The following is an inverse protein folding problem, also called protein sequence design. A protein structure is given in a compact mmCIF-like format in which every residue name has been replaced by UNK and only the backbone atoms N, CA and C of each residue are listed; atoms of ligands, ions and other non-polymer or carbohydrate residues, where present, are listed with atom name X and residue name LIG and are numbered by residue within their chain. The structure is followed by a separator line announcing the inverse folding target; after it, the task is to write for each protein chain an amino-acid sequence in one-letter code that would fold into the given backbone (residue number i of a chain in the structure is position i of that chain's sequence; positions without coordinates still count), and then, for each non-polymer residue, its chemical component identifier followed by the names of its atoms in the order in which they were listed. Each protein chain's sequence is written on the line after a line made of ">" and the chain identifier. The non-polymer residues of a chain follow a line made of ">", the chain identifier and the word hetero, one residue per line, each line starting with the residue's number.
data_IF_828189412601
#
_entry.id   IF_828189412601
#
_cell.length_a   1.000
_cell.length_b   1.000
_cell.length_c   1.000
_cell.angle_alpha   90.00
_cell.angle_beta   90.00
_cell.angle_gamma   90.00
#
_symmetry.space_group_name_H-M   'P 1'
#
loop_
_entity.id
_entity.type
_entity.pdbx_description
1 polymer ?
#
# COMPACT_ATOMS: atom_id res chain seq x y z
N UNK A 1 10.75 -25.41 -9.46
CA UNK A 1 9.25 -25.95 -9.05
C UNK A 1 8.41 -25.39 -8.70
N UNK A 2 7.46 -24.51 -9.47
CA UNK A 2 6.63 -23.84 -9.38
C UNK A 2 5.37 -24.15 -8.86
N UNK A 3 4.85 -23.65 -7.31
CA UNK A 3 3.35 -23.96 -6.96
C UNK A 3 2.60 -22.85 -7.53
N UNK A 4 2.82 -22.28 -8.57
CA UNK A 4 1.62 -20.89 -8.70
C UNK A 4 0.40 -21.61 -9.76
N UNK A 5 0.69 -23.39 -10.42
CA UNK A 5 -0.57 -23.81 -11.11
C UNK A 5 -1.70 -24.19 -9.77
N UNK A 6 -1.77 -24.53 -9.03
CA UNK A 6 -2.29 -25.15 -8.00
C UNK A 6 -3.58 -24.77 -7.60
N UNK A 7 -3.56 -23.48 -7.56
CA UNK A 7 -5.03 -22.60 -6.43
C UNK A 7 -6.26 -22.56 -7.65
N UNK A 8 -5.76 -22.31 -8.61
CA UNK A 8 -7.26 -22.30 -9.37
C UNK A 8 -7.65 -23.66 -10.40
N UNK A 9 -7.01 -24.57 -10.39
CA UNK A 9 -6.72 -26.10 -11.29
C UNK A 9 -7.76 -26.56 -10.13
N UNK A 10 -7.15 -26.49 -8.90
CA UNK A 10 -7.82 -27.62 -7.84
C UNK A 10 -9.35 -27.43 -7.82
N UNK A 11 -9.88 -25.78 -7.37
CA UNK A 11 -11.48 -25.30 -7.06
C UNK A 11 -12.01 -25.76 -8.62
N UNK A 12 -11.83 -26.46 -9.28
CA UNK A 12 -12.52 -27.02 -10.21
C UNK A 12 -12.88 -28.43 -10.52
N UNK A 13 -12.46 -29.12 -9.44
CA UNK A 13 -12.31 -30.39 -9.32
C UNK A 13 -13.26 -30.47 -7.65
N UNK A 14 -13.10 -29.56 -6.60
CA UNK A 14 -13.67 -29.64 -5.78
C UNK A 14 -14.60 -28.78 -5.02
N UNK A 15 -16.21 -28.75 -5.21
CA UNK A 15 -16.82 -27.61 -5.34
C UNK A 15 -17.02 -27.07 -3.85
N UNK A 16 -16.80 -27.53 -2.95
CA UNK A 16 -16.71 -27.74 -1.09
C UNK A 16 -14.75 -26.57 -1.38
N UNK A 17 -14.06 -26.75 -1.87
CA UNK A 17 -12.56 -26.65 -1.50
C UNK A 17 -12.38 -24.67 -1.49
N UNK A 18 -12.01 -24.33 -0.61
CA UNK A 18 -11.71 -23.41 -0.52
C UNK A 18 -10.10 -22.84 -1.72
N UNK A 19 -10.21 -21.48 -2.54
CA UNK A 19 -8.93 -21.32 -2.67
C UNK A 19 -7.77 -20.46 -2.29
N UNK A 20 -8.81 -19.58 -1.23
CA UNK A 20 -8.11 -17.99 -0.36
C UNK A 20 -8.90 -17.78 0.37
N UNK A 21 -7.97 -17.54 1.42
CA UNK A 21 -9.09 -16.96 2.94
C UNK A 21 -7.61 -15.42 2.98
N UNK A 22 -8.29 -13.95 3.01
CA UNK A 22 -7.48 -12.99 3.26
C UNK A 22 -8.39 -12.65 4.82
N UNK A 23 -7.80 -11.70 5.62
CA UNK A 23 -5.63 -12.50 5.98
C UNK A 23 -5.88 -14.14 5.74
N UNK A 24 -4.65 -15.01 5.83
CA UNK A 24 -3.83 -15.88 5.40
C UNK A 24 -4.00 -16.57 6.68
N UNK A 25 -3.70 -15.88 7.97
CA UNK A 25 -3.71 -15.57 9.20
C UNK A 25 -3.47 -14.93 9.86
N UNK A 26 -4.31 -14.22 11.09
CA UNK A 26 -4.46 -13.15 12.29
C UNK A 26 -3.46 -13.46 13.80
N UNK A 27 -3.90 -12.43 14.38
CA UNK A 27 -3.26 -12.10 15.50
C UNK A 27 -3.84 -12.21 16.60
N UNK A 28 -3.96 -12.61 17.62
CA UNK A 28 -4.42 -12.33 18.88
C UNK A 28 -3.50 -10.79 19.76
N UNK A 29 -4.91 -10.49 20.39
CA UNK A 29 -4.35 -9.06 21.69
C UNK A 29 -4.44 -7.97 20.56
N UNK A 30 -5.33 -8.02 19.15
CA UNK A 30 -5.00 -6.72 18.62
C UNK A 30 -6.53 -6.34 19.48
N UNK A 31 -6.31 -4.44 19.44
CA UNK A 31 -7.24 -3.81 20.25
C UNK A 31 -8.26 -3.47 19.57
N UNK A 32 -8.81 -3.86 17.59
CA UNK A 32 -10.06 -4.05 17.21
C UNK A 32 -10.27 -5.58 17.68
N UNK A 33 -11.44 -5.84 18.08
CA UNK A 33 -11.87 -7.75 18.56
C UNK A 33 -12.41 -7.88 17.18
N UNK A 34 -12.98 -7.20 16.01
CA UNK A 34 -13.49 -7.88 14.84
C UNK A 34 -12.08 -8.51 13.88
N UNK A 35 -12.63 -9.29 13.46
CA UNK A 35 -11.52 -9.80 12.42
C UNK A 35 -12.50 -9.76 11.18
N UNK A 36 -12.36 -9.39 10.15
CA UNK A 36 -13.19 -10.01 8.33
C UNK A 36 -11.91 -11.03 8.05
N UNK A 37 -12.56 -12.07 7.72
CA UNK A 37 -12.17 -13.05 6.93
C UNK A 37 -12.94 -13.01 5.38
N UNK A 38 -12.06 -12.73 4.29
CA UNK A 38 -12.63 -12.56 2.73
C UNK A 38 -12.74 -13.72 2.28
N UNK A 39 -13.32 -14.60 2.57
CA UNK A 39 -12.72 -16.49 2.06
C UNK A 39 -13.65 -16.46 0.09
N UNK A 40 -12.71 -16.84 -0.74
CA UNK A 40 -12.97 -17.20 -2.12
C UNK A 40 -12.90 -18.63 -2.23
N UNK A 41 -13.86 -18.93 -2.70
CA UNK A 41 -14.00 -20.20 -3.36
C UNK A 41 -15.28 -20.99 -3.75
N UNK A 42 -15.23 -21.35 -5.22
CA UNK A 42 -16.73 -22.27 -5.95
C UNK A 42 -18.13 -22.28 -5.03
N UNK A 43 -18.79 -21.22 -5.16
CA UNK A 43 -20.25 -21.60 -4.21
C UNK A 43 -20.25 -21.28 -2.94
N UNK A 44 -19.12 -20.82 -2.26
CA UNK A 44 -18.48 -20.53 -0.76
C UNK A 44 -19.58 -19.78 -0.24
N UNK A 45 -19.86 -18.79 -1.65
CA UNK A 45 -20.98 -17.36 -0.76
C UNK A 45 -22.60 -18.20 -0.32
N UNK A 46 -22.70 -19.45 -0.67
CA UNK A 46 -23.80 -20.28 -0.01
C UNK A 46 -23.55 -21.33 1.24
N UNK A 47 -22.14 -21.08 1.43
CA UNK A 47 -21.81 -21.98 2.82
C UNK A 47 -22.66 -21.23 4.25
N UNK A 48 -23.06 -21.79 5.18
CA UNK A 48 -22.65 -21.51 6.35
C UNK A 48 -21.41 -21.53 7.09
N UNK A 49 -21.27 -20.60 8.10
CA UNK A 49 -20.11 -20.82 8.73
C UNK A 49 -20.42 -20.96 10.33
N UNK A 50 -19.71 -21.93 11.18
CA UNK A 50 -19.71 -22.31 12.36
C UNK A 50 -17.92 -22.25 13.18
N UNK A 51 -17.77 -21.76 14.44
CA UNK A 51 -16.33 -21.37 14.99
C UNK A 51 -16.41 -22.26 16.54
N UNK A 52 -15.47 -22.91 16.59
CA UNK A 52 -15.63 -23.30 18.12
C UNK A 52 -14.34 -23.28 18.27
N UNK A 53 -14.09 -22.08 19.18
CA UNK A 53 -12.24 -22.12 19.74
C UNK A 53 -13.21 -21.01 21.06
N UNK A 54 -11.99 -21.00 21.87
CA UNK A 54 -12.47 -20.47 23.62
C UNK A 54 -11.74 -18.61 23.05
N UNK A 55 -13.24 -18.35 23.12
CA UNK A 55 -12.77 -16.53 23.55
C UNK A 55 -12.80 -15.76 21.94
N UNK A 56 -13.36 -16.89 20.33
CA UNK A 56 -13.92 -16.50 19.56
C UNK A 56 -15.45 -16.90 19.23
N UNK A 57 -16.22 -15.77 18.87
CA UNK A 57 -17.55 -16.08 18.71
C UNK A 57 -17.95 -15.44 16.42
N UNK A 58 -18.81 -15.90 16.24
CA UNK A 58 -19.38 -15.73 14.90
C UNK A 58 -20.11 -14.61 15.33
N UNK A 59 -19.87 -13.09 14.70
CA UNK A 59 -20.57 -12.14 14.77
C UNK A 59 -21.46 -11.95 13.66
N UNK A 60 -20.88 -12.19 12.23
CA UNK A 60 -21.58 -12.28 11.24
C UNK A 60 -21.12 -13.13 10.31
N UNK A 61 -21.90 -13.18 8.85
CA UNK A 61 -21.75 -13.37 7.67
C UNK A 61 -22.28 -12.42 6.21
N UNK A 62 -21.41 -12.25 5.40
CA UNK A 62 -22.33 -11.11 4.18
C UNK A 62 -21.63 -12.21 3.15
N UNK A 63 -22.93 -12.60 2.35
CA UNK A 63 -23.54 -12.92 1.23
C UNK A 63 -23.07 -11.63 0.26
N UNK A 64 -22.33 -12.10 -0.67
CA UNK A 64 -21.51 -10.67 -1.68
C UNK A 64 -22.51 -11.26 -3.20
N UNK A 65 -22.70 -10.27 -4.02
CA UNK A 65 -22.91 -10.35 -5.38
C UNK A 65 -23.03 -11.85 -6.07
N UNK A 66 -21.45 -11.89 -6.40
CA UNK A 66 -20.60 -13.06 -6.54
C UNK A 66 -20.85 -14.49 -5.82
N UNK A 67 -20.93 -15.36 -5.98
CA UNK A 67 -21.54 -16.32 -5.19
C UNK A 67 -20.21 -17.17 -4.46
N UNK A 68 -18.98 -16.29 -5.40
CA UNK A 68 -18.08 -17.58 -4.91
C UNK A 68 -16.89 -16.50 -3.75
N UNK A 69 -17.45 -15.78 -3.46
CA UNK A 69 -17.17 -14.94 -2.10
C UNK A 69 -18.29 -15.22 -0.74
N UNK A 70 -17.63 -15.22 0.43
CA UNK A 70 -18.10 -15.07 1.18
C UNK A 70 -17.71 -14.06 2.53
N UNK A 71 -17.84 -13.41 3.63
CA UNK A 71 -17.27 -12.26 4.25
C UNK A 71 -17.39 -13.05 5.84
N UNK A 72 -16.58 -13.40 6.76
CA UNK A 72 -16.92 -13.80 7.53
C UNK A 72 -16.31 -12.81 8.90
N UNK A 73 -17.26 -12.26 9.68
CA UNK A 73 -16.65 -11.20 10.95
C UNK A 73 -16.62 -12.27 11.73
N UNK A 74 -15.77 -12.25 12.85
CA UNK A 74 -15.46 -12.83 14.09
C UNK A 74 -15.21 -12.03 15.09
N UNK A 75 -15.62 -12.11 15.99
CA UNK A 75 -14.88 -11.50 17.43
C UNK A 75 -14.14 -12.38 18.23
N UNK A 76 -12.53 -11.77 18.47
CA UNK A 76 -11.60 -12.11 19.34
C UNK A 76 -11.54 -11.19 20.44
N UNK A 77 -12.02 -11.74 21.37
CA UNK A 77 -11.87 -11.55 23.25
C UNK A 77 -10.26 -11.37 23.25
N UNK A 78 -10.27 -10.26 24.57
CA UNK A 78 -8.65 -9.76 24.67
C UNK A 78 -8.02 -10.96 24.97
N UNK A 79 -8.54 -12.11 25.77
CA UNK A 79 -7.55 -13.05 26.56
C UNK A 79 -7.55 -14.46 25.50
N UNK A 80 -7.95 -14.05 23.95
CA UNK A 80 -8.37 -15.44 22.81
C UNK A 80 -6.11 -16.10 22.71
N UNK A 81 -6.28 -17.17 22.63
CA UNK A 81 -4.92 -17.70 22.74
C UNK A 81 -4.32 -18.41 22.01
N UNK A 82 -3.05 -17.98 21.27
CA UNK A 82 -3.13 -18.89 19.60
C UNK A 82 -3.17 -19.78 19.42
N UNK A 83 -3.37 -20.21 18.47
CA UNK A 83 -3.54 -21.68 18.00
C UNK A 83 -4.40 -21.76 16.23
N UNK A 84 -4.54 -22.80 16.44
CA UNK A 84 -5.69 -23.41 14.95
C UNK A 84 -7.16 -23.28 15.55
N UNK A 85 -7.91 -22.32 15.09
CA UNK A 85 -9.00 -22.44 15.11
C UNK A 85 -10.08 -23.03 13.83
N UNK A 86 -10.99 -23.85 14.14
CA UNK A 86 -11.55 -24.77 13.24
C UNK A 86 -12.27 -23.77 12.63
N UNK A 87 -12.66 -23.58 11.17
CA UNK A 87 -13.78 -23.49 11.02
C UNK A 87 -14.35 -24.07 10.65
N UNK A 88 -15.96 -24.43 10.15
CA UNK A 88 -16.59 -25.20 9.64
C UNK A 88 -17.79 -24.74 8.86
N UNK A 89 -17.49 -25.03 7.36
CA UNK A 89 -18.42 -24.45 6.43
C UNK A 89 -19.31 -25.58 6.00
N UNK A 90 -20.76 -25.36 5.48
CA UNK A 90 -21.67 -26.24 5.46
C UNK A 90 -22.44 -25.60 4.71
N UNK A 91 -22.19 -26.48 3.51
CA UNK A 91 -23.32 -25.87 2.24
C UNK A 91 -24.17 -27.14 1.84
N UNK A 92 -24.99 -27.01 1.95
CA UNK A 92 -26.29 -27.88 1.66
C UNK A 92 -26.25 -29.33 2.73
N UNK A 93 -25.73 -30.72 2.29
CA UNK A 93 -25.32 -31.84 2.95
C UNK A 93 -23.82 -32.04 2.91
N UNK A 94 -22.97 -30.61 2.73
CA UNK A 94 -21.56 -31.30 2.08
C UNK A 94 -21.01 -30.18 3.22
N UNK A 95 -19.84 -30.63 4.30
CA UNK A 95 -19.46 -29.86 5.56
C UNK A 95 -18.25 -30.13 5.07
N UNK A 96 -17.30 -29.08 5.44
CA UNK A 96 -15.75 -29.31 5.43
C UNK A 96 -15.12 -27.95 6.78
N UNK A 97 -14.03 -28.81 7.08
CA UNK A 97 -13.00 -27.99 8.55
C UNK A 97 -12.05 -27.29 7.57
N UNK A 98 -11.89 -26.02 8.02
CA UNK A 98 -10.72 -24.84 7.69
C UNK A 98 -9.83 -24.74 9.02
N UNK A 99 -8.93 -25.33 9.33
CA UNK A 99 -8.05 -24.50 10.35
C UNK A 99 -7.59 -23.38 10.16
N UNK A 100 -7.67 -22.28 10.50
CA UNK A 100 -7.40 -20.74 10.36
C UNK A 100 -6.51 -20.42 11.85
N UNK A 101 -5.64 -20.06 11.74
CA UNK A 101 -4.40 -19.93 12.64
C UNK A 101 -4.65 -18.66 13.54
N UNK A 102 -4.63 -18.24 14.49
CA UNK A 102 -3.96 -17.05 14.92
C UNK A 102 -2.76 -17.36 15.98
N UNK A 103 -2.00 -15.96 15.56
CA UNK A 103 -0.66 -15.80 16.16
C UNK A 103 -0.28 -15.41 17.13
N UNK A 104 0.38 -15.59 18.05
CA UNK A 104 1.08 -14.46 18.84
C UNK A 104 1.37 -13.12 17.90
N UNK A 105 1.26 -11.61 18.25
CA UNK A 105 2.11 -11.05 18.45
C UNK A 105 3.47 -10.82 18.79
N UNK A 106 4.21 -10.79 17.78
CA UNK A 106 6.14 -10.74 18.41
C UNK A 106 6.10 -9.79 18.90
N UNK A 107 5.52 -8.15 18.92
CA UNK A 107 5.38 -7.02 20.16
C UNK A 107 4.30 -6.54 20.71
N UNK A 108 4.43 -5.72 21.11
CA UNK A 108 2.77 -4.84 21.55
C UNK A 108 2.96 -3.96 20.52
N UNK A 109 1.78 -3.52 20.58
CA UNK A 109 1.56 -2.03 19.33
C UNK A 109 2.17 -0.96 19.41
N UNK A 110 2.99 -0.63 21.21
CA UNK A 110 3.72 0.60 20.99
C UNK A 110 5.04 0.70 20.88
N UNK A 111 5.29 -1.01 20.83
CA UNK A 111 6.72 -1.46 20.59
C UNK A 111 7.41 -0.87 18.79
N UNK A 112 6.28 -1.28 18.03
CA UNK A 112 6.48 -0.80 16.30
C UNK A 112 6.96 0.58 16.25
N UNK A 113 8.17 0.99 16.24
CA UNK A 113 8.39 2.30 15.72
C UNK A 113 8.56 2.86 14.50
N UNK A 114 8.18 3.96 13.72
CA UNK A 114 8.51 4.04 12.85
C UNK A 114 9.17 5.20 12.38
N UNK A 115 9.62 5.29 11.25
CA UNK A 115 10.71 6.37 10.54
C UNK A 115 10.53 7.55 11.32
N UNK A 116 11.09 8.78 11.01
CA UNK A 116 10.99 10.17 11.78
C UNK A 116 12.26 11.19 10.92
N UNK A 117 12.20 11.91 11.79
CA UNK A 117 13.04 13.28 11.15
C UNK A 117 14.18 13.06 11.43
N UNK A 118 14.69 12.08 12.15
CA UNK A 118 16.31 11.20 12.38
C UNK A 118 16.69 10.46 11.12
N UNK A 119 15.47 10.04 10.16
CA UNK A 119 15.73 9.48 9.51
C UNK A 119 16.26 9.72 7.91
N UNK A 120 17.10 9.03 7.21
CA UNK A 120 17.33 9.74 5.56
C UNK A 120 16.96 8.55 4.51
N UNK A 121 15.62 8.66 3.86
CA UNK A 121 14.95 7.31 3.27
C UNK A 121 16.00 7.38 1.90
N UNK A 122 16.32 6.30 1.42
CA UNK A 122 16.52 5.88 0.20
C UNK A 122 15.54 5.13 -0.86
N UNK A 123 15.00 6.00 -2.21
CA UNK A 123 13.96 4.90 -2.65
C UNK A 123 14.68 3.95 -3.89
N UNK A 124 14.16 3.24 -3.95
CA UNK A 124 14.98 2.00 -4.91
C UNK A 124 13.43 1.43 -5.53
N UNK A 125 13.50 0.57 -6.94
CA UNK A 125 12.97 0.21 -7.31
C UNK A 125 13.48 -1.04 -7.57
N UNK A 126 12.76 -2.51 -6.56
CA UNK A 126 13.47 -3.64 -6.60
C UNK A 126 14.03 -4.54 -8.24
N UNK A 127 13.20 -4.34 -9.38
CA UNK A 127 13.29 -4.53 -10.45
C UNK A 127 14.35 -4.08 -11.25
N UNK A 128 14.61 -3.00 -10.58
CA UNK A 128 15.57 -2.37 -11.47
C UNK A 128 16.62 -2.18 -10.39
N UNK A 129 16.94 -2.45 -9.51
CA UNK A 129 18.33 -2.31 -8.72
C UNK A 129 19.59 -3.07 -8.16
N UNK A 130 19.13 -4.77 -8.22
CA UNK A 130 19.98 -6.05 -8.88
C UNK A 130 19.23 -7.22 -8.52
N UNK A 131 20.27 -8.05 -9.26
CA UNK A 131 19.26 -9.52 -9.32
C UNK A 131 20.53 -10.30 -8.71
N UNK A 132 19.75 -10.57 -7.75
CA UNK A 132 20.65 -11.70 -7.31
C UNK A 132 20.02 -12.80 -6.80
N UNK A 133 18.80 -13.42 -7.58
CA UNK A 133 18.45 -14.70 -7.76
C UNK A 133 17.76 -14.80 -9.59
N UNK A 134 18.66 -15.46 -10.23
CA UNK A 134 17.99 -15.05 -11.62
C UNK A 134 16.78 -16.17 -11.89
N UNK A 135 16.80 -17.33 -10.84
CA UNK A 135 15.81 -18.07 -10.78
C UNK A 135 14.39 -17.71 -11.08
N UNK A 136 14.21 -16.38 -10.47
CA UNK A 136 13.01 -16.19 -10.36
C UNK A 136 12.76 -14.93 -11.04
N UNK A 137 13.83 -14.67 -12.07
CA UNK A 137 13.33 -13.66 -13.16
C UNK A 137 11.91 -14.27 -14.17
N UNK A 138 11.53 -15.09 -14.09
CA UNK A 138 10.61 -15.99 -15.57
C UNK A 138 10.30 -17.04 -14.49
N UNK A 139 8.55 -16.66 -14.07
CA UNK A 139 8.05 -17.75 -13.48
C UNK A 139 6.81 -18.24 -14.22
N UNK A 140 6.89 -19.33 -14.07
CA UNK A 140 5.63 -20.00 -15.17
C UNK A 140 4.30 -19.61 -14.96
N UNK A 141 3.11 -19.15 -15.24
CA UNK A 141 1.73 -18.75 -14.98
C UNK A 141 1.96 -17.36 -14.61
N UNK A 142 3.02 -16.71 -14.48
CA UNK A 142 2.91 -14.99 -14.54
C UNK A 142 2.58 -14.45 -16.27
N UNK A 143 1.58 -13.71 -15.92
CA UNK A 143 0.79 -13.10 -17.42
C UNK A 143 2.41 -12.26 -18.14
N UNK A 144 3.01 -11.26 -17.31
CA UNK A 144 4.40 -11.02 -18.03
C UNK A 144 5.45 -12.14 -17.92
N UNK A 145 6.08 -12.68 -18.91
CA UNK A 145 6.87 -13.71 -18.63
C UNK A 145 8.78 -13.04 -18.81
N UNK A 146 8.32 -12.30 -19.94
CA UNK A 146 9.72 -12.10 -20.49
C UNK A 146 10.42 -10.70 -19.60
N UNK A 147 11.86 -10.79 -19.23
CA UNK A 147 12.20 -10.12 -19.27
C UNK A 147 13.42 -9.24 -20.20
N UNK A 148 13.36 -7.81 -20.45
CA UNK A 148 14.44 -7.40 -20.98
C UNK A 148 14.93 -6.02 -20.57
N UNK A 149 15.99 -6.01 -20.70
CA UNK A 149 16.66 -4.99 -19.88
C UNK A 149 17.04 -3.43 -20.93
N UNK A 150 16.86 -3.58 -21.51
CA UNK A 150 16.43 -3.09 -23.07
C UNK A 150 15.35 -2.24 -22.89
N UNK A 151 14.32 -2.69 -22.74
CA UNK A 151 12.84 -1.91 -22.95
C UNK A 151 12.86 -1.37 -21.32
N UNK A 152 12.53 0.31 -21.40
CA UNK A 152 12.40 0.96 -20.18
C UNK A 152 10.66 0.10 -19.35
N UNK A 153 10.22 -0.29 -20.53
CA UNK A 153 8.96 -1.02 -19.78
C UNK A 153 8.69 -1.95 -19.36
N UNK A 154 9.67 -3.47 -19.39
CA UNK A 154 9.78 -4.31 -19.65
C UNK A 154 10.57 -4.70 -17.80
N UNK A 155 10.23 -6.00 -17.64
CA UNK A 155 11.10 -6.40 -16.20
C UNK A 155 12.65 -6.30 -16.41
N UNK A 156 13.54 -5.99 -15.34
CA UNK A 156 15.17 -6.23 -15.64
C UNK A 156 15.55 -7.04 -14.94
N UNK A 157 14.58 -8.13 -13.86
CA UNK A 157 15.05 -8.78 -13.16
C UNK A 157 15.55 -8.88 -11.34
N UNK A 158 16.15 -7.24 -11.32
CA UNK A 158 16.27 -7.08 -9.91
C UNK A 158 14.92 -7.97 -9.08
N UNK A 159 15.66 -8.30 -7.68
CA UNK A 159 14.74 -8.80 -6.74
C UNK A 159 15.34 -8.43 -5.34
N UNK A 160 14.28 -8.57 -4.27
CA UNK A 160 14.92 -8.73 -2.51
C UNK A 160 16.06 -9.16 -2.54
N UNK A 161 16.81 -10.84 -2.79
CA UNK A 161 17.78 -11.38 -2.81
C UNK A 161 18.60 -10.32 -3.68
N UNK A 162 19.12 -9.62 -4.80
CA UNK A 162 19.87 -8.49 -4.81
C UNK A 162 20.22 -7.48 -4.11
N UNK A 163 18.91 -6.95 -3.44
CA UNK A 163 18.66 -5.42 -2.41
C UNK A 163 19.64 -6.37 -1.00
N UNK A 164 19.34 -7.57 -0.45
CA UNK A 164 19.60 -8.32 0.72
C UNK A 164 21.18 -8.44 0.41
N UNK A 165 22.12 -8.34 -0.65
CA UNK A 165 23.27 -8.96 -0.81
C UNK A 165 23.79 -7.49 -1.03
N UNK A 166 23.63 -6.23 -0.80
CA UNK A 166 23.86 -4.53 -1.02
C UNK A 166 23.62 -3.97 0.03
N UNK A 167 22.79 -4.26 1.39
CA UNK A 167 22.75 -3.84 2.14
C UNK A 167 23.95 -3.20 3.06
N UNK A 168 24.89 -3.51 2.80
CA UNK A 168 26.56 -2.52 3.74
C UNK A 168 26.55 -1.52 2.50
N UNK A 169 26.18 -1.57 1.52
CA UNK A 169 26.16 -0.36 0.55
C UNK A 169 25.31 1.28 1.00
N UNK A 170 23.81 0.61 1.35
CA UNK A 170 23.14 1.52 2.20
C UNK A 170 24.31 2.19 3.56
N UNK A 171 24.30 0.92 3.95
CA UNK A 171 25.21 1.43 5.82
C UNK A 171 26.20 2.45 5.64
N UNK A 172 27.23 2.07 4.23
CA UNK A 172 28.09 2.98 3.74
C UNK A 172 28.32 4.28 3.49
N UNK A 173 26.44 4.74 2.26
CA UNK A 173 26.25 5.49 2.22
C UNK A 173 25.53 6.64 3.07
N UNK A 174 25.34 6.24 4.37
CA UNK A 174 25.01 6.73 5.25
C UNK A 174 23.10 6.80 5.67
N UNK A 175 22.28 6.09 4.76
CA UNK A 175 21.02 6.18 4.57
C UNK A 175 20.66 5.50 5.95
N UNK A 176 19.22 5.64 6.56
CA UNK A 176 18.50 5.08 7.74
C UNK A 176 17.48 4.22 7.52
N UNK A 177 17.04 4.44 6.09
CA UNK A 177 15.76 3.84 5.99
C UNK A 177 15.31 3.58 4.30
N UNK A 178 15.38 2.45 3.95
CA UNK A 178 14.85 2.31 2.23
C UNK A 178 13.30 2.27 2.31
N UNK A 179 12.77 3.06 1.30
CA UNK A 179 11.51 2.87 0.65
C UNK A 179 11.70 2.11 -0.29
N UNK A 180 11.02 0.73 -0.48
CA UNK A 180 11.06 -0.25 -2.43
C UNK A 180 10.06 0.42 -2.42
N UNK A 181 9.66 0.50 -4.10
CA UNK A 181 8.52 0.67 -4.66
C UNK A 181 7.65 -0.70 -4.35
N UNK A 182 6.41 -1.06 -4.72
CA UNK A 182 5.43 -1.83 -4.09
C UNK A 182 6.13 -3.58 -4.25
N UNK A 183 6.16 -4.28 -3.65
CA UNK A 183 6.79 -5.35 -3.57
C UNK A 183 5.94 -6.63 -3.39
N UNK A 184 4.60 -6.21 -3.49
CA UNK A 184 3.38 -7.42 -3.78
C UNK A 184 2.95 -7.29 -5.52
N UNK A 185 2.28 -8.52 -5.33
CA UNK A 185 2.08 -9.19 -6.64
C UNK A 185 1.68 -8.31 -7.37
N UNK A 186 2.29 -8.29 -8.77
CA UNK A 186 1.56 -7.62 -10.13
C UNK A 186 1.76 -8.26 -11.27
N UNK A 187 0.39 -9.57 -11.27
CA UNK A 187 0.23 -10.20 -12.24
C UNK A 187 -0.32 -9.82 -13.58
N UNK A 188 -0.12 -8.40 -13.72
CA UNK A 188 -0.21 -7.63 -15.51
C UNK A 188 -0.10 -7.93 -16.60
N UNK A 189 0.00 -7.92 -17.58
CA UNK A 189 -0.05 -8.08 -19.04
C UNK A 189 1.73 -7.33 -19.48
N UNK A 190 1.76 -6.22 -18.98
CA UNK A 190 3.10 -5.75 -19.20
C UNK A 190 2.81 -4.27 -17.76
N UNK A 191 4.04 -3.73 -17.92
CA UNK A 191 4.29 -2.70 -17.21
C UNK A 191 4.60 -3.55 -15.86
N UNK A 192 4.82 -4.68 -15.57
CA UNK A 192 4.37 -5.24 -14.03
C UNK A 192 5.69 -4.82 -13.05
N UNK A 193 6.98 -4.24 -13.50
CA UNK A 193 7.95 -4.10 -12.77
C UNK A 193 7.79 -3.06 -11.88
N UNK A 194 6.62 -2.26 -11.80
CA UNK A 194 6.56 -1.23 -11.03
C UNK A 194 5.85 -1.38 -9.64
N UNK A 195 4.87 -2.55 -10.31
CA UNK A 195 4.49 -2.38 -8.41
C UNK A 195 3.28 -2.09 -8.46
N UNK A 196 2.83 -1.08 -8.99
CA UNK A 196 1.28 -0.09 -9.01
C UNK A 196 0.11 -0.51 -9.11
N UNK A 197 -0.05 -2.01 -9.77
CA UNK A 197 -1.36 -2.34 -10.13
C UNK A 197 -1.20 -3.90 -9.61
N UNK A 198 -1.74 -3.86 -8.33
CA UNK A 198 -1.72 -4.96 -7.17
C UNK A 198 -2.23 -6.02 -7.36
N UNK A 199 -2.20 -7.37 -7.70
CA UNK A 199 -2.97 -8.28 -7.99
C UNK A 199 -3.48 -9.20 -6.41
N UNK A 200 -2.51 -9.10 -5.59
CA UNK A 200 -2.46 -10.31 -4.19
C UNK A 200 -1.69 -9.26 -3.57
N UNK A 201 -2.58 -8.86 -2.46
CA UNK A 201 -2.51 -7.99 -1.71
C UNK A 201 -1.45 -8.65 -0.29
N UNK A 202 -1.82 -9.81 -0.40
CA UNK A 202 -1.23 -10.55 1.22
C UNK A 202 -0.03 -11.46 0.42
N UNK A 203 0.75 -11.19 -0.39
CA UNK A 203 1.74 -11.86 -1.28
C UNK A 203 2.72 -11.02 -1.77
N UNK A 204 3.73 -11.25 -1.82
CA UNK A 204 5.00 -10.59 -2.20
C UNK A 204 4.89 -11.44 -3.73
N UNK A 205 5.00 -10.51 -4.82
CA UNK A 205 5.65 -10.68 -6.47
C UNK A 205 6.76 -11.97 -6.28
N UNK A 206 6.47 -13.05 -7.14
CA UNK A 206 7.62 -14.33 -7.09
C UNK A 206 8.64 -14.08 -7.65
N UNK A 207 8.62 -12.58 -8.70
CA UNK A 207 10.01 -12.54 -9.37
C UNK A 207 10.33 -11.85 -8.58
N UNK A 208 10.30 -11.50 -7.48
CA UNK A 208 10.86 -10.67 -6.08
C UNK A 208 11.38 -11.51 -5.22
N UNK A 209 10.41 -12.54 -5.03
CA UNK A 209 10.97 -13.54 -3.56
C UNK A 209 9.70 -13.79 -3.13
N UNK A 210 10.08 -14.22 -1.93
CA UNK A 210 8.76 -15.06 -0.98
C UNK A 210 8.50 -14.01 0.16
N UNK A 211 7.08 -14.31 0.88
CA UNK A 211 6.52 -13.50 1.49
C UNK A 211 7.47 -14.07 2.92
N UNK A 212 8.72 -14.94 3.14
CA UNK A 212 9.63 -15.57 4.04
C UNK A 212 10.41 -14.58 3.80
N UNK A 213 11.22 -14.16 2.34
CA UNK A 213 12.42 -13.68 2.08
C UNK A 213 12.17 -12.14 2.20
N UNK A 214 11.14 -11.66 2.04
CA UNK A 214 10.39 -10.41 2.22
C UNK A 214 11.23 -9.96 3.86
N UNK A 215 9.96 -11.01 4.98
CA UNK A 215 10.31 -11.12 6.34
C UNK A 215 12.01 -11.05 6.67
N UNK A 216 12.56 -11.63 5.78
CA UNK A 216 14.14 -12.26 6.63
C UNK A 216 14.87 -10.98 5.64
N UNK A 217 14.95 -10.01 4.58
CA UNK A 217 15.52 -8.73 4.46
C UNK A 217 15.23 -7.99 5.33
N UNK A 218 14.20 -7.69 5.70
CA UNK A 218 13.48 -6.65 6.79
C UNK A 218 14.16 -6.87 8.08
N UNK A 219 14.44 -8.33 9.02
CA UNK A 219 15.26 -8.73 10.22
C UNK A 219 16.99 -8.34 9.89
N UNK A 220 17.40 -8.75 8.44
CA UNK A 220 18.39 -8.33 8.20
C UNK A 220 19.07 -6.83 7.83
N UNK A 221 18.15 -6.40 7.79
CA UNK A 221 18.04 -4.60 7.65
C UNK A 221 18.04 -4.33 9.14
N UNK A 222 17.45 -4.67 10.04
CA UNK A 222 17.05 -3.88 11.12
C UNK A 222 18.49 -4.35 12.09
N UNK A 223 19.63 -5.28 11.42
CA UNK A 223 20.43 -5.98 12.37
C UNK A 223 21.62 -4.92 11.72
N UNK A 224 21.48 -4.12 10.62
CA UNK A 224 22.09 -2.91 10.19
C UNK A 224 21.85 -1.53 10.55
N UNK A 225 20.78 -1.58 11.72
CA UNK A 225 19.99 -0.20 11.56
C UNK A 225 19.45 0.81 10.70
N UNK A 226 18.88 -0.18 9.70
CA UNK A 226 18.03 0.26 8.41
C UNK A 226 16.58 -0.57 8.77
N UNK A 227 15.68 0.56 8.29
CA UNK A 227 14.46 0.66 8.23
C UNK A 227 13.79 0.62 7.35
N UNK A 228 12.71 -0.42 7.24
CA UNK A 228 12.06 -0.72 6.36
C UNK A 228 10.56 -0.29 5.67
N UNK A 229 10.56 0.80 4.66
CA UNK A 229 8.84 1.85 4.78
C UNK A 229 8.47 0.60 2.98
N UNK A 230 7.28 0.19 3.62
CA UNK A 230 6.45 -0.50 2.71
C UNK A 230 5.58 0.48 2.09
N UNK A 231 5.67 0.42 0.45
CA UNK A 231 4.74 1.13 -0.27
C UNK A 231 3.10 0.55 0.02
N UNK A 232 2.13 0.64 -0.01
CA UNK A 232 0.83 0.76 -0.32
C UNK A 232 0.13 1.02 -0.76
N UNK A 233 -0.85 0.45 -1.93
CA UNK A 233 -1.99 1.42 -2.80
C UNK A 233 -3.48 0.86 -2.13
N UNK A 234 -3.89 1.70 -1.59
CA UNK A 234 -5.54 1.70 -0.99
C UNK A 234 -6.21 1.73 -1.83
N UNK A 235 -5.77 3.24 -3.13
CA UNK A 235 -6.93 3.71 -3.90
C UNK A 235 -7.18 2.54 -5.29
N UNK A 236 -6.48 2.08 -5.75
CA UNK A 236 -7.02 1.12 -6.80
C UNK A 236 -6.26 -0.52 -6.21
N UNK A 237 -6.68 -1.49 -7.28
CA UNK A 237 -5.87 -2.81 -7.35
C UNK A 237 -5.27 -2.85 -9.16
N UNK A 238 -5.13 -3.91 -9.66
CA UNK A 238 -4.87 -3.72 -10.77
C UNK A 238 -5.89 -4.45 -11.46
N UNK A 239 -6.20 -4.48 -12.78
CA UNK A 239 -7.20 -4.75 -13.62
C UNK A 239 -7.07 -6.49 -13.89
N UNK A 240 -6.37 -6.58 -13.76
CA UNK A 240 -6.36 -8.46 -13.84
C UNK A 240 -6.26 -8.82 -12.39
N UNK A 241 -6.67 -8.16 -11.39
CA UNK A 241 -7.11 -8.94 -9.66
C UNK A 241 -7.95 -9.67 -10.19
N UNK A 242 -8.44 -10.66 -9.47
CA UNK A 242 -9.57 -11.69 -9.48
C UNK A 242 -10.75 -11.08 -9.11
N UNK A 243 -10.42 -9.99 -8.02
CA UNK A 243 -11.62 -8.85 -8.15
C UNK A 243 -12.56 -8.46 -9.71
N UNK A 244 -11.65 -8.11 -10.16
CA UNK A 244 -12.23 -7.45 -11.61
C UNK A 244 -12.59 -9.20 -12.55
N UNK A 245 -11.88 -9.81 -12.76
CA UNK A 245 -12.31 -11.02 -13.55
C UNK A 245 -13.67 -11.92 -12.53
N UNK A 246 -13.94 -12.18 -10.94
CA UNK A 246 -14.85 -12.00 -10.51
C UNK A 246 -15.06 -11.24 -9.53
N UNK A 247 -15.78 -10.45 -9.98
CA UNK A 247 -16.16 -8.88 -8.84
C UNK A 247 -17.08 -9.33 -7.66
N UNK A 248 -16.47 -9.09 -6.84
CA UNK A 248 -17.16 -9.72 -5.34
C UNK A 248 -18.89 -8.71 -5.14
N UNK A 249 -18.85 -7.32 -5.34
CA UNK A 249 -20.28 -6.93 -5.67
C UNK A 249 -19.51 -5.74 -6.43
N UNK A 250 -21.01 -5.20 -7.01
CA UNK A 250 -20.87 -3.82 -8.08
C UNK A 250 -20.06 -2.42 -7.23
N UNK A 251 -20.28 -2.38 -6.22
CA UNK A 251 -20.14 -1.23 -5.58
C UNK A 251 -18.64 -1.38 -5.00
N UNK A 252 -18.25 -2.64 -4.97
CA UNK A 252 -16.42 -2.79 -4.33
C UNK A 252 -15.70 -1.70 -5.20
N UNK A 253 -15.90 -1.53 -6.47
CA UNK A 253 -15.39 -0.37 -7.05
C UNK A 253 -16.07 0.49 -7.44
N UNK A 254 -15.28 1.92 -7.50
CA UNK A 254 -15.95 3.31 -8.33
C UNK A 254 -16.36 2.51 -9.75
N UNK A 255 -17.07 3.34 -10.23
CA UNK A 255 -17.21 2.89 -11.86
C UNK A 255 -16.81 1.63 -12.66
N UNK A 256 -17.54 0.69 -11.77
CA UNK A 256 -17.14 -0.85 -12.06
C UNK A 256 -17.68 -1.30 -13.53
N UNK A 257 -18.65 -0.37 -14.43
CA UNK A 257 -18.53 -0.39 -15.83
C UNK A 257 -18.00 -0.29 -16.92
N UNK A 258 -16.45 -0.32 -16.55
CA UNK A 258 -15.24 0.17 -17.22
C UNK A 258 -15.19 -0.23 -18.67
N UNK A 259 -15.65 -1.50 -19.07
CA UNK A 259 -15.52 -1.80 -20.61
C UNK A 259 -16.83 -1.03 -21.54
N UNK A 260 -18.16 -0.61 -20.74
CA UNK A 260 -18.89 0.13 -21.63
C UNK A 260 -18.85 1.56 -21.39
N UNK A 261 -18.18 2.07 -20.07
CA UNK A 261 -17.95 3.10 -19.97
C UNK A 261 -16.63 3.66 -18.96
N UNK A 262 -16.29 3.66 -19.45
CA UNK A 262 -15.03 4.27 -18.62
C UNK A 262 -14.30 5.34 -17.89
N UNK A 263 -14.13 5.33 -16.96
CA UNK A 263 -14.64 6.69 -16.28
C UNK A 263 -13.21 7.30 -15.72
N UNK A 264 -12.65 8.02 -16.15
CA UNK A 264 -11.06 8.49 -15.54
C UNK A 264 -11.18 9.76 -14.30
N UNK A 265 -10.31 9.78 -13.51
CA UNK A 265 -10.13 10.48 -12.53
C UNK A 265 -9.50 12.01 -13.37
N UNK A 266 -10.16 13.33 -12.65
CA UNK A 266 -9.61 14.53 -13.16
C UNK A 266 -8.16 14.41 -13.33
N UNK A 267 -7.51 14.04 -12.21
CA UNK A 267 -6.10 14.54 -11.73
C UNK A 267 -6.02 16.17 -10.84
N UNK A 268 -7.23 16.09 -10.61
CA UNK A 268 -7.57 18.03 -10.09
C UNK A 268 -8.36 17.51 -8.76
N UNK A 269 -6.90 17.90 -7.53
CA UNK A 269 -6.89 17.78 -5.81
C UNK A 269 -7.69 18.99 -5.48
N UNK A 270 -7.85 19.95 -5.86
CA UNK A 270 -7.92 21.24 -5.55
C UNK A 270 -9.84 20.90 -4.95
N UNK A 271 -10.60 19.96 -5.23
CA UNK A 271 -11.29 20.30 -4.61
C UNK A 271 -11.76 19.74 -3.61
N UNK A 272 -11.14 18.99 -2.47
CA UNK A 272 -10.39 18.77 -1.52
C UNK A 272 -10.88 20.21 -0.62
N UNK A 273 -9.83 21.04 -0.97
CA UNK A 273 -9.77 22.60 -0.37
C UNK A 273 -10.36 23.58 -0.69
N UNK A 274 -11.31 23.17 -2.02
CA UNK A 274 -11.88 24.47 -2.68
C UNK A 274 -12.99 24.42 -1.74
N UNK A 275 -13.58 25.75 -1.35
CA UNK A 275 -14.67 25.43 -0.83
C UNK A 275 -15.85 26.15 -1.79
N UNK A 276 -15.45 26.16 -3.09
CA UNK A 276 -16.15 26.33 -3.74
C UNK A 276 -16.17 25.45 -5.05
N UNK A 277 -15.73 23.97 -5.00
CA UNK A 277 -16.03 23.08 -6.09
C UNK A 277 -17.17 22.50 -5.52
N UNK A 278 -17.41 22.23 -6.86
CA UNK A 278 -18.83 21.28 -6.56
C UNK A 278 -18.66 20.01 -6.63
N UNK A 279 -19.93 19.14 -5.99
CA UNK A 279 -19.98 17.62 -5.87
C UNK A 279 -19.68 17.17 -6.94
N UNK A 280 -19.73 17.63 -8.55
CA UNK A 280 -19.43 16.93 -9.31
C UNK A 280 -17.89 17.00 -10.01
N UNK A 281 -17.54 18.00 -9.42
CA UNK A 281 -15.89 17.95 -9.56
C UNK A 281 -15.09 17.25 -8.68
N UNK A 282 -15.58 16.97 -7.58
CA UNK A 282 -15.23 16.25 -6.13
C UNK A 282 -15.23 14.91 -6.99
N UNK A 283 -16.74 14.37 -7.53
CA UNK A 283 -16.97 13.10 -7.74
C UNK A 283 -15.54 12.53 -9.18
N UNK A 284 -15.58 13.56 -9.99
CA UNK A 284 -14.53 13.35 -10.78
C UNK A 284 -13.52 12.81 -10.57
N UNK A 285 -12.81 13.19 -9.58
CA UNK A 285 -11.48 13.57 -9.12
C UNK A 285 -11.70 12.26 -8.59
N UNK A 286 -12.25 11.84 -7.45
CA UNK A 286 -12.65 10.86 -6.48
C UNK A 286 -12.78 9.53 -6.71
N UNK A 287 -13.51 9.34 -7.42
CA UNK A 287 -14.51 8.26 -8.22
C UNK A 287 -14.05 8.00 -9.14
N UNK A 288 -13.26 8.45 -10.06
CA UNK A 288 -12.97 8.08 -11.53
C UNK A 288 -11.12 7.18 -11.66
N UNK A 289 -11.49 6.19 -12.11
CA UNK A 289 -10.05 5.31 -12.44
C UNK A 289 -8.98 6.25 -12.71
N UNK A 290 -7.66 5.96 -11.89
CA UNK A 290 -6.47 6.30 -11.98
C UNK A 290 -5.74 6.29 -13.64
N UNK A 291 -5.53 5.18 -14.34
CA UNK A 291 -5.78 4.71 -15.91
C UNK A 291 -6.28 3.56 -15.63
N UNK A 292 -6.58 2.74 -17.02
CA UNK A 292 -7.50 1.54 -17.36
C UNK A 292 -7.07 0.72 -16.52
N UNK A 293 -6.14 0.18 -16.65
CA UNK A 293 -5.30 -0.52 -15.56
C UNK A 293 -5.44 -0.68 -14.20
N UNK A 294 -5.78 0.13 -13.80
CA UNK A 294 -5.93 0.96 -11.98
C UNK A 294 -7.38 0.95 -11.66
N UNK A 295 -8.05 -0.10 -11.50
CA UNK A 295 -9.40 0.09 -10.94
C UNK A 295 -9.74 0.11 -9.84
N UNK A 296 -10.64 1.96 -9.28
CA UNK A 296 -10.77 2.77 -8.53
C UNK A 296 -11.28 1.71 -7.26
N UNK A 297 -11.30 1.22 -6.39
CA UNK A 297 -11.54 1.02 -4.91
C UNK A 297 -12.37 1.94 -4.16
N UNK A 298 -13.45 1.45 -4.03
CA UNK A 298 -14.47 1.95 -3.33
C UNK A 298 -14.08 1.90 -1.82
N UNK A 299 -13.46 2.54 -0.98
CA UNK A 299 -13.36 2.98 0.38
C UNK A 299 -14.71 2.82 1.61
N UNK A 300 -15.62 4.06 0.63
CA UNK A 300 -16.52 4.01 1.22
C UNK A 300 -17.31 2.61 1.36
N UNK A 301 -17.14 1.31 1.08
CA UNK A 301 -17.90 0.39 0.87
C UNK A 301 -17.26 -0.26 2.85
N UNK A 302 -17.74 -0.22 3.29
CA UNK A 302 -17.21 -0.95 4.82
C UNK A 302 -16.45 -2.05 4.73
N UNK A 303 -16.91 -2.69 3.66
CA UNK A 303 -15.72 -4.29 3.87
C UNK A 303 -14.60 -3.89 3.27
N UNK A 304 -14.52 -3.19 1.76
CA UNK A 304 -13.87 -2.83 1.35
C UNK A 304 -12.52 -1.99 1.88
N UNK A 305 -13.30 -1.16 3.18
CA UNK A 305 -12.34 -0.34 4.17
C UNK A 305 -11.91 -1.55 4.80
N UNK A 306 -12.23 -2.36 5.27
CA UNK A 306 -12.22 -3.23 6.51
C UNK A 306 -10.82 -3.92 5.68
N UNK A 307 -10.91 -4.78 4.59
CA UNK A 307 -9.71 -5.40 4.02
C UNK A 307 -8.42 -4.56 3.89
N UNK A 308 -8.64 -3.16 3.34
CA UNK A 308 -7.38 -2.69 3.58
C UNK A 308 -6.58 -2.11 4.82
N UNK A 309 -7.83 -1.77 5.88
CA UNK A 309 -6.86 -1.83 7.15
C UNK A 309 -6.55 -2.80 7.74
N UNK A 310 -6.88 -4.27 7.42
CA UNK A 310 -7.09 -5.22 8.15
C UNK A 310 -5.26 -5.59 7.16
N UNK A 311 -4.77 -5.15 5.84
CA UNK A 311 -3.83 -5.49 4.99
C UNK A 311 -2.78 -4.48 5.96
N UNK A 312 -2.56 -4.05 5.84
CA UNK A 312 -1.60 -2.42 6.68
C UNK A 312 -1.25 -3.27 7.97
N UNK A 313 -2.25 -3.88 9.32
CA UNK A 313 -1.81 -4.07 9.81
C UNK A 313 -1.53 -5.77 10.14
N UNK A 314 -1.61 -6.05 9.06
CA UNK A 314 -1.02 -7.72 8.78
C UNK A 314 0.64 -7.71 8.62
N UNK A 315 0.80 -6.60 7.80
CA UNK A 315 2.07 -6.87 7.20
C UNK A 315 3.13 -5.59 8.20
N UNK A 316 2.10 -5.24 8.62
CA UNK A 316 3.04 -4.41 10.02
C UNK A 316 3.23 -5.85 11.13
N UNK A 317 2.31 -6.56 11.70
CA UNK A 317 2.64 -7.59 12.28
C UNK A 317 3.49 -8.70 11.30
N UNK A 318 2.91 -9.07 10.44
CA UNK A 318 4.11 -10.41 10.28
C UNK A 318 5.31 -9.89 9.79
N UNK A 319 5.73 -8.93 8.97
CA UNK A 319 6.82 -8.47 8.47
C UNK A 319 7.71 -7.65 8.96
N UNK A 320 7.34 -6.60 10.64
CA UNK A 320 7.91 -5.80 11.50
C UNK A 320 8.49 -4.80 10.13
N UNK A 321 7.66 -4.15 9.39
CA UNK A 321 8.18 -2.96 8.46
C UNK A 321 8.20 -1.56 9.05
N UNK A 322 8.79 -0.77 9.29
CA UNK A 322 8.92 0.09 10.11
C UNK A 322 8.28 1.83 9.41
N UNK A 323 7.30 1.50 8.45
CA UNK A 323 6.14 2.55 7.81
C UNK A 323 6.25 2.21 6.89
N UNK A 324 5.14 3.11 6.37
CA UNK A 324 3.77 2.39 5.48
C UNK A 324 4.50 4.10 4.46
N UNK A 325 4.29 4.03 2.83
CA UNK A 325 4.12 5.03 2.11
C UNK A 325 3.04 5.15 1.39
N UNK A 326 2.24 5.40 1.90
CA UNK A 326 0.93 5.36 0.87
C UNK A 326 0.67 6.20 -0.31
N UNK A 327 0.38 5.29 -1.72
CA UNK A 327 0.30 6.00 -2.86
C UNK A 327 -0.70 6.26 -3.13
N UNK A 328 -0.81 7.52 -4.02
CA UNK A 328 -2.10 8.45 -4.37
C UNK A 328 -3.29 8.66 -3.20
N UNK A 329 -2.53 9.44 -2.47
CA UNK A 329 -3.09 9.83 -1.16
C UNK A 329 -5.06 10.12 -0.95
N UNK A 330 -4.62 11.54 -1.96
CA UNK A 330 -6.00 12.30 -1.72
C UNK A 330 -7.03 11.73 -2.58
N UNK A 331 -6.52 10.77 -3.78
CA UNK A 331 -7.90 10.34 -4.48
C UNK A 331 -8.53 8.98 -4.38
N UNK A 332 -7.87 8.53 -2.94
CA UNK A 332 -8.90 7.60 -2.35
C UNK A 332 -10.31 8.33 -1.22
N UNK A 333 -11.26 7.87 -0.80
CA UNK A 333 -11.94 8.70 0.07
C UNK A 333 -11.38 8.68 0.98
N UNK A 334 -11.62 10.56 1.24
CA UNK A 334 -10.86 11.18 2.17
C UNK A 334 -11.22 10.60 3.89
N UNK A 335 -12.30 10.28 3.78
CA UNK A 335 -12.93 10.03 5.43
C UNK A 335 -12.64 8.19 5.77
N UNK A 336 -12.45 7.86 4.62
CA UNK A 336 -12.04 6.48 4.94
C UNK A 336 -10.35 6.45 5.58
N UNK A 337 -9.45 7.20 4.56
CA UNK A 337 -8.18 6.96 4.90
C UNK A 337 -8.08 8.01 5.97
N UNK A 338 -8.88 8.87 6.73
CA UNK A 338 -8.68 9.73 8.09
C UNK A 338 -9.24 8.41 8.78
N UNK A 339 -9.97 7.76 8.97
CA UNK A 339 -10.46 6.55 9.44
C UNK A 339 -9.45 5.28 9.71
N UNK A 340 -8.74 4.83 8.61
CA UNK A 340 -7.19 4.23 8.88
C UNK A 340 -6.71 4.83 9.36
N UNK A 341 -6.38 5.57 9.24
CA UNK A 341 -5.18 6.47 10.15
C UNK A 341 -5.12 6.76 11.13
N UNK A 342 -6.82 6.67 12.12
CA UNK A 342 -7.01 7.35 13.13
C UNK A 342 -6.67 5.76 13.70
N UNK A 343 -7.40 4.74 13.16
CA UNK A 343 -7.41 3.04 13.74
C UNK A 343 -5.67 2.64 13.85
N UNK A 344 -4.69 2.95 12.93
CA UNK A 344 -3.80 2.74 12.83
C UNK A 344 -2.78 3.78 13.71
N UNK A 345 -2.88 4.60 13.65
CA UNK A 345 -2.26 5.24 15.10
C UNK A 345 -2.47 4.97 16.87
N UNK A 346 -4.15 4.40 16.76
CA UNK A 346 -4.49 3.95 17.81
C UNK A 346 -3.72 3.03 18.02
N UNK A 347 -3.88 1.96 17.18
CA UNK A 347 -3.29 0.45 17.32
C UNK A 347 -1.75 0.59 17.74
N UNK A 348 -1.10 1.51 16.67
CA UNK A 348 0.52 1.61 16.74
C UNK A 348 0.68 3.08 16.46
N UNK A 349 1.10 3.47 18.70
CA UNK A 349 0.97 4.85 18.83
C UNK A 349 2.09 5.67 18.03
N UNK A 350 3.70 4.81 17.76
CA UNK A 350 4.68 5.09 17.91
C UNK A 350 5.11 5.10 16.38
N UNK A 351 4.27 4.62 15.50
CA UNK A 351 4.38 4.27 14.01
C UNK A 351 4.25 5.66 13.07
N UNK A 352 4.80 5.58 12.14
CA UNK A 352 4.81 6.65 11.01
C UNK A 352 4.31 6.35 9.56
N UNK A 353 3.63 6.93 8.41
CA UNK A 353 3.02 7.16 7.61
C UNK A 353 3.24 8.11 7.13
N UNK A 354 3.66 7.92 6.09
CA UNK A 354 3.68 9.68 4.90
C UNK A 354 2.73 8.63 3.80
N UNK A 355 1.88 10.18 3.34
CA UNK A 355 1.51 10.33 1.89
C UNK A 355 1.93 11.07 0.77
N UNK A 356 1.34 10.41 0.04
CA UNK A 356 1.71 10.43 -1.44
C UNK A 356 0.57 11.40 -1.61
N UNK A 357 0.94 13.45 -0.98
CA UNK A 357 0.09 14.06 -1.40
C UNK A 357 0.95 15.02 -2.62
N UNK A 358 0.84 14.67 -3.83
CA UNK A 358 1.20 15.72 -5.08
C UNK A 358 0.54 16.67 -5.30
N UNK A 359 0.99 17.75 -3.99
CA UNK A 359 0.49 19.43 -4.36
C UNK A 359 1.56 20.05 -4.17
N UNK A 360 1.73 21.19 -4.87
CA UNK A 360 2.78 22.46 -4.83
C UNK A 360 3.08 23.34 -4.07
N UNK A 361 1.78 23.65 -3.41
CA UNK A 361 1.88 24.95 -2.72
C UNK A 361 1.79 24.27 -1.44
N UNK A 362 2.99 25.42 0.02
CA UNK A 362 2.86 25.18 0.51
C UNK A 362 1.82 24.91 2.14
N UNK A 363 0.55 25.41 1.79
CA UNK A 363 -0.69 25.67 2.26
C UNK A 363 -1.40 24.60 1.94
N UNK A 364 -1.67 23.79 0.97
CA UNK A 364 -2.04 22.93 0.47
C UNK A 364 -1.55 21.65 1.02
N UNK A 365 -0.19 21.77 0.78
CA UNK A 365 0.36 20.44 1.49
C UNK A 365 0.18 20.19 2.97
N UNK A 366 0.24 21.44 3.56
CA UNK A 366 0.10 21.92 5.02
C UNK A 366 -1.38 21.20 5.47
N UNK A 367 -2.36 21.27 4.69
CA UNK A 367 -3.43 21.01 4.39
C UNK A 367 -3.69 19.58 4.70
N UNK A 368 -2.95 18.82 4.54
CA UNK A 368 -2.95 17.09 4.45
C UNK A 368 -2.47 16.47 5.80
N UNK A 369 -2.02 16.99 6.73
CA UNK A 369 -0.69 17.21 7.77
C UNK A 369 -1.85 16.97 9.00
N UNK A 370 -1.47 16.06 9.66
CA UNK A 370 -2.65 15.55 11.06
C UNK A 370 -2.39 16.94 11.70
N UNK A 371 -3.73 16.93 12.19
CA UNK A 371 -4.12 18.11 13.31
C UNK A 371 -4.35 19.58 12.18
N UNK A 372 -3.84 19.69 11.06
CA UNK A 372 -4.13 20.49 10.64
C UNK A 372 -5.45 21.51 10.90
N UNK A 373 -5.02 22.99 10.95
CA UNK A 373 -5.68 23.66 11.31
C UNK A 373 -5.88 24.48 10.43
N UNK A 374 -5.87 24.34 8.98
CA UNK A 374 -6.66 24.65 7.54
C UNK A 374 -7.52 24.00 7.24
N UNK A 375 -7.26 22.46 7.61
CA UNK A 375 -8.75 21.59 6.79
C UNK A 375 -9.59 21.43 8.30
N UNK A 376 -9.04 21.91 9.57
CA UNK A 376 -10.25 22.02 10.46
C UNK A 376 -11.70 22.24 10.33
N UNK A 377 -12.52 21.01 10.48
CA UNK A 377 -12.67 20.22 11.77
C UNK A 377 -12.78 19.39 10.89
N UNK A 378 -12.54 18.39 9.80
CA UNK A 378 -11.84 17.62 9.27
C UNK A 378 -10.15 17.17 9.99
N UNK A 379 -9.78 16.07 9.57
CA UNK A 379 -8.28 15.52 10.05
C UNK A 379 -7.95 14.54 9.76
N UNK A 380 -7.01 14.33 8.80
CA UNK A 380 -7.03 13.32 7.90
C UNK A 380 -5.98 12.42 8.88
N UNK A 381 -5.33 12.87 10.21
CA UNK A 381 -4.58 12.12 10.99
C UNK A 381 -3.00 11.49 10.26
N UNK A 382 -3.14 11.95 9.31
CA UNK A 382 -1.87 11.26 8.16
C UNK A 382 -0.62 12.09 9.57
N UNK A 383 -0.02 11.63 9.84
CA UNK A 383 0.99 11.95 10.30
C UNK A 383 2.67 13.27 9.67
N UNK A 384 2.78 12.04 8.31
CA UNK A 384 4.03 13.11 7.84
C UNK A 384 3.46 13.04 5.92
N UNK A 385 3.72 14.14 5.29
CA UNK A 385 3.40 14.32 4.24
C UNK A 385 4.77 14.51 3.61
N UNK A 386 4.24 14.12 1.88
CA UNK A 386 5.63 14.53 0.84
C UNK A 386 5.30 16.05 0.66
N UNK A 387 6.45 16.46 0.74
CA UNK A 387 7.08 17.76 0.27
C UNK A 387 7.57 18.12 -1.21
N UNK A 388 5.92 18.46 -1.64
CA UNK A 388 6.40 18.26 -3.45
C UNK A 388 6.16 19.79 -3.64
N UNK A 389 6.20 21.05 -2.60
CA UNK A 389 6.29 21.98 -2.51
C UNK A 389 7.79 22.22 -2.95
N UNK A 390 8.87 21.53 -1.90
CA UNK A 390 9.93 22.10 -1.70
C UNK A 390 10.36 21.31 -3.31
N UNK A 391 9.96 20.18 -3.38
CA UNK A 391 10.56 19.64 -4.58
C UNK A 391 10.32 20.79 -5.52
N UNK A 392 8.97 21.36 -6.22
CA UNK A 392 9.04 22.17 -7.10
C UNK A 392 9.18 23.51 -6.96
N UNK A 393 9.66 23.95 -6.05
CA UNK A 393 10.99 25.14 -5.57
C UNK A 393 12.06 25.08 -6.27
N UNK A 394 13.11 23.64 -5.37
CA UNK A 394 14.75 23.79 -6.14
C UNK A 394 14.56 22.95 -7.45
N UNK A 395 13.47 22.56 -7.99
CA UNK A 395 13.35 22.30 -9.66
C UNK A 395 13.62 23.07 -10.25
N UNK A 396 12.51 24.31 -9.88
CA UNK A 396 12.26 25.50 -10.71
C UNK A 396 13.80 26.45 -10.08
N UNK A 397 14.26 26.64 -8.98
CA UNK A 397 14.93 27.37 -8.91
C UNK A 397 16.99 27.09 -9.61
N UNK A 398 16.48 25.73 -9.67
CA UNK A 398 18.30 25.58 -10.20
C UNK A 398 18.56 25.90 -11.71
N UNK A 399 17.03 26.19 -12.15
CA UNK A 399 17.77 26.91 -14.20
C UNK A 399 16.89 28.19 -13.85
N UNK A 400 16.74 29.45 -13.12
CA UNK A 400 17.11 30.30 -12.64
C UNK A 400 18.02 31.18 -12.45
N UNK A 401 18.55 32.48 -12.88
CA UNK A 401 19.74 33.11 -12.50
C UNK A 401 18.88 33.69 -11.17
N UNK A 402 19.94 34.17 -9.89
CA UNK A 402 19.05 34.83 -8.98
C UNK A 402 19.35 36.50 -8.72
N UNK A 403 19.29 36.79 -9.71
CA UNK A 403 20.13 38.47 -9.93
C UNK A 403 18.70 39.12 -9.62
N UNK A 404 17.34 38.72 -9.74
CA UNK A 404 15.94 39.01 -9.53
C UNK A 404 15.15 38.50 -8.49
N UNK A 405 14.32 39.34 -8.07
CA UNK A 405 13.70 39.41 -7.05
C UNK A 405 12.10 37.67 -7.36
N UNK A 406 12.31 37.09 -6.66
CA UNK A 406 11.20 36.22 -6.57
C UNK A 406 11.68 35.02 -7.75
N UNK A 407 13.27 34.66 -7.51
CA UNK A 407 14.07 33.69 -8.34
C UNK A 407 14.88 33.40 -7.73
N UNK A 408 15.44 31.58 -8.26
CA UNK A 408 16.23 31.29 -8.06
C UNK A 408 16.36 30.78 -6.22
N UNK A 409 17.38 30.62 -5.55
CA UNK A 409 17.31 29.98 -3.89
C UNK A 409 15.99 30.93 -3.11
N UNK A 410 15.65 32.16 -4.34
CA UNK A 410 14.68 33.22 -3.34
C UNK A 410 13.44 31.87 -3.03
N UNK A 411 13.11 31.41 -4.18
CA UNK A 411 11.89 30.53 -4.05
C UNK A 411 12.04 29.06 -3.11
N UNK A 412 13.47 29.02 -2.65
CA UNK A 412 13.00 27.71 -1.50
C UNK A 412 12.99 28.43 0.23
N UNK A 413 13.88 29.54 0.21
CA UNK A 413 13.41 30.47 1.21
C UNK A 413 12.18 30.70 1.37
N UNK A 414 11.04 31.25 0.75
CA UNK A 414 10.26 31.44 0.42
C UNK A 414 9.37 30.62 0.95
N UNK A 415 9.54 29.28 0.34
CA UNK A 415 8.67 27.77 0.57
C UNK A 415 8.96 27.53 2.01
N UNK A 416 9.88 28.00 2.54
CA UNK A 416 10.38 27.78 4.05
C UNK A 416 9.84 28.87 5.12
N UNK A 417 9.43 30.13 4.53
CA UNK A 417 8.48 31.07 5.63
C UNK A 417 7.26 30.33 5.54
N UNK A 418 6.66 29.52 5.03
CA UNK A 418 5.11 28.87 5.56
C UNK A 418 5.53 27.50 6.16
N UNK A 419 6.07 27.46 6.91
CA UNK A 419 6.53 25.85 7.71
C UNK A 419 5.49 26.59 8.75
N UNK A 420 5.25 27.55 9.41
CA UNK A 420 4.45 27.70 10.30
C UNK A 420 3.19 27.22 10.28
N UNK A 421 2.72 26.65 9.26
CA UNK A 421 1.62 26.45 8.83
C UNK A 421 1.30 24.41 8.95
N UNK A 422 2.15 24.71 8.96
CA UNK A 422 2.42 22.90 9.43
C UNK A 422 2.38 22.39 10.84
N UNK A 423 1.65 21.78 11.19
CA UNK A 423 1.31 21.55 12.51
C UNK A 423 2.73 21.10 13.14
N UNK A 424 3.78 19.43 12.41
CA UNK A 424 4.85 19.84 12.80
C UNK A 424 5.59 19.45 11.47
N UNK A 425 6.54 20.78 11.18
CA UNK A 425 7.23 21.07 9.95
C UNK A 425 8.33 19.94 9.95
N UNK A 426 8.51 19.22 10.53
CA UNK A 426 9.07 18.12 11.22
C UNK A 426 9.17 16.75 10.52
N UNK A 427 7.89 16.42 10.54
CA UNK A 427 7.10 15.54 9.89
C UNK A 427 6.77 15.66 8.33
N UNK A 428 7.52 16.65 7.51
CA UNK A 428 7.54 16.76 6.26
C UNK A 428 8.78 16.15 5.25
N UNK A 429 8.59 15.25 4.65
CA UNK A 429 9.23 13.95 4.03
C UNK A 429 10.12 15.42 2.42
N UNK A 430 10.98 15.63 2.88
CA UNK A 430 11.93 16.67 2.15
C UNK A 430 12.24 15.75 0.58
N UNK A 431 12.52 15.89 -0.53
CA UNK A 431 13.07 15.48 -1.79
C UNK A 431 13.14 16.49 -2.94
N UNK A 432 14.28 16.30 -3.25
CA UNK A 432 14.63 16.78 -4.94
C UNK A 432 14.13 15.87 -6.07
N UNK A 433 13.99 14.44 -6.11
CA UNK A 433 13.67 13.81 -6.93
C UNK A 433 13.30 12.36 -6.43
N UNK A 434 12.42 11.94 -7.39
CA UNK A 434 11.83 10.41 -7.39
C UNK A 434 11.51 9.63 -8.41
N UNK A 435 10.47 8.36 -8.03
CA UNK A 435 10.61 7.71 -9.09
C UNK A 435 9.35 7.84 -10.37
N UNK A 436 8.97 8.84 -9.52
CA UNK A 436 7.79 9.73 -10.58
C UNK A 436 8.10 10.91 -11.01
N UNK A 437 9.21 11.61 -10.86
CA UNK A 437 9.75 12.51 -11.68
C UNK A 437 11.10 12.76 -12.04
N UNK A 438 11.15 13.93 -12.85
CA UNK A 438 12.84 13.61 -13.58
C UNK A 438 14.10 14.17 -12.75
N UNK A 439 14.90 13.60 -13.00
CA UNK A 439 16.52 13.38 -12.11
C UNK A 439 16.67 14.70 -12.18
N UNK A 440 17.07 15.21 -11.03
CA UNK A 440 17.50 16.66 -10.56
C UNK A 440 18.61 17.27 -11.27
N UNK A 441 19.82 16.10 -11.96
CA UNK A 441 20.86 16.64 -12.50
C UNK A 441 20.38 16.65 -14.22
N UNK A 442 19.34 16.56 -14.63
CA UNK A 442 18.94 16.22 -16.16
C UNK A 442 19.80 15.92 -16.93
N UNK A 443 20.21 16.04 -17.96
CA UNK A 443 21.30 15.63 -18.85
C UNK A 443 22.36 15.92 -18.64
N UNK A 444 22.44 16.99 -17.77
CA UNK A 444 23.91 17.37 -17.33
C UNK A 444 24.50 17.05 -16.24
N UNK A 445 26.14 16.86 -15.96
CA UNK A 445 26.30 16.34 -14.83
C UNK A 445 26.52 18.17 -13.66
N UNK A 446 26.01 18.77 -12.99
CA UNK A 446 25.89 19.58 -12.02
C UNK A 446 26.67 19.28 -10.41
N UNK A 447 27.39 18.24 -10.39
CA UNK A 447 27.60 17.57 -9.02
C UNK A 447 27.37 18.72 -7.84
N UNK A 448 27.84 20.14 -8.07
CA UNK A 448 27.87 21.28 -7.29
C UNK A 448 26.61 21.44 -6.35
N UNK A 449 25.97 21.71 -7.17
CA UNK A 449 24.27 21.73 -7.34
C UNK A 449 23.76 20.40 -6.51
N UNK A 450 23.72 19.72 -6.87
CA UNK A 450 23.44 18.40 -6.33
C UNK A 450 23.33 18.18 -4.83
N UNK A 451 25.22 18.43 -4.53
CA UNK A 451 25.46 18.84 -3.26
C UNK A 451 25.07 19.95 -2.43
N UNK A 452 24.53 21.06 -3.02
CA UNK A 452 23.96 22.16 -1.91
C UNK A 452 22.07 22.18 -1.99
N UNK A 453 21.41 20.82 -3.20
CA UNK A 453 20.45 20.88 -3.00
C UNK A 453 20.08 19.49 -1.62
#
# INVERSE_FOLDING_TARGET
>A
HAPSDGLYEHAAHCPSCLNKIDPPFWYTGMQNPELQLMVYGEGIGNATVSVNYPGVSLSSTVKLESNNYLLVYLRLDKNVKPGKMPLTFTQGKKKFVKEYELKARAKKGCEHKGFDASDALYLLMPDRFANGNPDNDQIAGMAEYKVDRNDPNARHGGDLAGIEQHLDYFSDLGVTALWFTPVLENNMTGGSYHGYATTDYYKVDPRFGTNEEYKQLIEKSHTRGIKIVMDMIFNHCGVEHIWIKDMPCKDWFNNPDHENNFVQTSFKLTPHVDPYASKYDFSQMNDGWFVTAMPDLNQKNPHVYRYLVQNSFWWIEYADIDGIRMDTYPYADYDAMSNWMKELNEEYPNYNTVGETWVTEPAYTAWWQKDSKLSAPKNSNLKTVMDFSFYDKINIAKTEETETWFKGLDRVYNSFVYDFLYPNPESVLAFIENHDTDRFLGEGENLPMLKQA
#
